data_IF_887934146965
#
_entry.id   IF_887934146965
#
_cell.length_a   1.000
_cell.length_b   1.000
_cell.length_c   1.000
_cell.angle_alpha   90.00
_cell.angle_beta   90.00
_cell.angle_gamma   90.00
#
_symmetry.space_group_name_H-M   'P 1'
#
loop_
_entity.id
_entity.type
_entity.pdbx_description
1 polymer ?
#
# COMPACT_ATOMS: atom_id res chain seq x y z
N UNK A 1 -20.78 -19.18 20.35
CA UNK A 1 -20.22 -17.83 20.00
C UNK A 1 -18.89 -18.67 19.20
N UNK A 2 -18.40 -18.89 18.14
CA UNK A 2 -17.35 -19.65 17.69
C UNK A 2 -15.57 -18.43 17.81
N UNK A 3 -15.09 -19.16 17.86
CA UNK A 3 -13.81 -18.48 18.65
C UNK A 3 -13.17 -17.38 17.53
N UNK A 4 -13.64 -17.98 16.39
CA UNK A 4 -13.21 -16.98 15.11
C UNK A 4 -13.94 -15.78 15.32
N UNK A 5 -15.14 -15.51 15.74
CA UNK A 5 -16.09 -14.18 15.76
C UNK A 5 -14.53 -13.63 16.77
N UNK A 6 -14.42 -13.80 18.14
CA UNK A 6 -13.69 -12.97 18.52
C UNK A 6 -12.06 -13.03 17.89
N UNK A 7 -11.36 -13.50 17.21
CA UNK A 7 -10.02 -13.35 16.69
C UNK A 7 -10.17 -12.44 15.68
N UNK A 8 -11.38 -12.12 14.83
CA UNK A 8 -11.63 -11.13 13.98
C UNK A 8 -12.01 -9.90 14.71
N UNK A 9 -12.40 -10.03 15.70
CA UNK A 9 -12.37 -8.25 16.64
C UNK A 9 -11.19 -8.10 17.25
N UNK A 10 -10.63 -8.99 17.80
CA UNK A 10 -9.23 -9.01 18.23
C UNK A 10 -7.66 -8.40 17.20
N UNK A 11 -8.22 -8.77 16.19
CA UNK A 11 -7.57 -8.53 14.73
C UNK A 11 -7.24 -7.10 14.50
N UNK A 12 -9.00 -6.63 14.54
CA UNK A 12 -9.31 -5.22 14.30
C UNK A 12 -8.64 -4.20 15.82
N UNK A 13 -8.59 -4.79 16.97
CA UNK A 13 -8.02 -3.89 17.97
C UNK A 13 -7.11 -3.83 18.24
N UNK A 14 -6.05 -5.06 17.14
CA UNK A 14 -4.61 -5.06 16.98
C UNK A 14 -4.01 -4.45 15.33
N UNK A 15 -5.11 -4.02 14.67
CA UNK A 15 -4.48 -2.99 13.50
C UNK A 15 -3.44 -2.11 13.19
N UNK A 16 -3.08 -1.58 14.48
CA UNK A 16 -2.13 -0.42 14.48
C UNK A 16 -0.90 -0.59 15.64
N UNK A 17 0.09 0.23 15.00
CA UNK A 17 1.77 -0.15 15.23
C UNK A 17 1.78 1.13 15.74
N UNK A 18 2.57 0.98 16.42
CA UNK A 18 3.27 2.70 17.57
C UNK A 18 4.92 2.41 16.94
N UNK A 19 5.45 3.81 16.19
CA UNK A 19 6.78 3.52 15.68
C UNK A 19 7.64 4.10 16.84
N UNK A 20 8.78 2.93 16.92
CA UNK A 20 9.85 3.00 17.95
C UNK A 20 10.94 3.75 17.58
N UNK A 21 11.50 3.17 16.42
CA UNK A 21 12.42 3.81 15.66
C UNK A 21 12.32 4.34 14.01
N UNK A 22 12.43 5.31 13.69
CA UNK A 22 11.80 5.26 11.99
C UNK A 22 12.72 5.03 11.03
N UNK A 23 14.12 4.73 11.46
CA UNK A 23 15.19 4.53 10.64
C UNK A 23 14.85 5.77 9.18
N UNK A 24 15.40 5.48 8.55
CA UNK A 24 15.79 5.90 6.78
C UNK A 24 14.56 5.87 6.35
N UNK A 25 13.52 5.70 6.91
CA UNK A 25 11.66 5.82 6.60
C UNK A 25 11.68 7.34 6.82
N UNK A 26 10.51 8.18 5.79
CA UNK A 26 9.74 8.88 6.25
C UNK A 26 8.70 9.22 7.84
N UNK A 27 8.61 7.81 8.40
CA UNK A 27 7.97 7.87 9.46
C UNK A 27 8.50 8.74 10.66
N UNK A 28 7.82 8.77 11.82
CA UNK A 28 7.70 9.96 12.87
C UNK A 28 8.01 8.64 14.09
N UNK A 29 8.64 9.16 15.18
CA UNK A 29 8.94 8.76 16.28
C UNK A 29 7.50 8.60 16.84
N UNK A 30 7.07 7.71 17.74
CA UNK A 30 5.85 7.49 18.67
C UNK A 30 4.58 7.45 17.44
N UNK A 31 4.65 7.64 16.19
CA UNK A 31 3.69 7.62 15.49
C UNK A 31 2.85 6.74 15.40
N UNK A 32 1.70 6.25 15.45
CA UNK A 32 0.45 5.49 15.61
C UNK A 32 0.06 5.33 14.19
N UNK A 33 0.58 4.18 12.74
CA UNK A 33 0.22 4.01 12.11
C UNK A 33 -0.40 2.49 11.77
N UNK A 34 -1.05 2.52 10.76
CA UNK A 34 -1.95 1.12 10.20
C UNK A 34 -0.64 0.18 9.86
N UNK A 35 -0.91 -1.09 10.50
CA UNK A 35 0.17 -2.07 9.85
C UNK A 35 0.67 -2.44 8.79
N UNK A 36 -0.30 -2.59 7.77
CA UNK A 36 0.30 -2.31 6.64
C UNK A 36 0.66 -1.07 6.31
N UNK A 37 0.22 0.01 6.16
CA UNK A 37 1.40 1.35 5.85
C UNK A 37 2.57 1.44 6.38
N UNK A 38 2.60 0.45 7.85
CA UNK A 38 4.04 0.40 8.27
C UNK A 38 5.12 -0.25 7.23
N UNK A 39 4.37 -1.76 6.62
CA UNK A 39 4.86 -2.20 5.99
C UNK A 39 5.28 -2.29 5.29
N UNK A 40 4.59 -1.22 3.61
CA UNK A 40 4.69 -0.62 2.42
C UNK A 40 6.13 0.43 2.76
N UNK A 41 5.67 1.00 4.04
CA UNK A 41 7.04 2.53 4.46
C UNK A 41 8.41 1.50 4.72
N UNK A 42 8.46 0.35 4.80
CA UNK A 42 9.57 -0.63 5.41
C UNK A 42 9.96 -1.41 4.09
N UNK A 43 9.24 -2.00 2.98
CA UNK A 43 9.00 -2.18 1.92
C UNK A 43 10.13 -1.34 0.58
N UNK A 44 9.26 -0.08 0.97
CA UNK A 44 9.56 1.10 -0.12
C UNK A 44 11.51 0.99 0.15
N UNK A 45 12.12 1.26 1.41
CA UNK A 45 13.39 1.55 1.74
C UNK A 45 14.18 -0.24 1.85
N UNK A 46 13.41 -1.14 1.76
CA UNK A 46 14.15 -2.37 1.29
C UNK A 46 15.25 -3.07 0.12
N UNK A 47 16.52 -3.05 0.61
CA UNK A 47 17.57 -3.06 -0.44
C UNK A 47 18.08 -1.51 -0.82
N UNK A 48 17.31 -0.79 -0.55
CA UNK A 48 17.92 0.65 -0.73
C UNK A 48 19.32 1.13 0.00
N UNK A 49 20.51 1.90 -0.32
CA UNK A 49 21.23 2.44 0.27
C UNK A 49 21.78 3.96 0.37
N UNK A 50 22.13 4.56 1.43
CA UNK A 50 22.38 6.07 1.84
C UNK A 50 23.71 6.25 1.71
N UNK A 51 23.77 7.42 0.76
CA UNK A 51 24.68 8.08 0.64
C UNK A 51 25.42 8.75 2.42
N UNK A 52 26.48 7.90 2.58
CA UNK A 52 27.66 8.89 3.81
C UNK A 52 28.07 10.17 3.11
N UNK A 53 28.97 9.91 1.80
CA UNK A 53 29.91 10.95 1.62
C UNK A 53 29.69 10.33 -0.10
N UNK A 54 29.49 11.72 -0.60
CA UNK A 54 29.09 12.02 -2.37
C UNK A 54 30.19 12.01 -2.77
N UNK A 55 31.86 12.03 -2.20
CA UNK A 55 32.75 12.14 -3.10
C UNK A 55 32.91 12.74 -4.34
N UNK A 56 33.44 13.24 -5.18
CA UNK A 56 33.50 13.70 -6.22
C UNK A 56 32.15 13.76 -7.12
N UNK A 57 30.75 13.00 -6.92
CA UNK A 57 29.58 13.08 -7.72
C UNK A 57 29.01 14.41 -7.59
N UNK A 58 28.82 14.73 -8.53
CA UNK A 58 27.64 16.14 -8.65
C UNK A 58 26.08 15.68 -8.78
N UNK A 59 26.21 14.08 -9.04
CA UNK A 59 24.00 13.71 -8.53
C UNK A 59 23.81 13.55 -7.67
N UNK A 60 24.82 12.91 -6.50
CA UNK A 60 24.00 12.53 -5.36
C UNK A 60 24.92 13.23 -3.97
N UNK A 61 23.71 13.78 -3.11
CA UNK A 61 24.30 14.70 -1.82
C UNK A 61 24.00 13.28 -0.87
N UNK A 62 24.66 13.85 -0.03
CA UNK A 62 24.62 13.27 1.63
C UNK A 62 23.37 13.13 2.25
N UNK A 63 23.22 11.86 2.22
CA UNK A 63 21.76 11.41 2.63
C UNK A 63 20.65 11.20 2.00
N UNK A 64 21.06 10.85 0.91
CA UNK A 64 20.59 10.70 -0.39
C UNK A 64 19.92 9.12 -0.44
N UNK A 65 18.60 8.47 -0.53
CA UNK A 65 18.36 7.26 -0.78
C UNK A 65 18.71 6.53 -2.22
N UNK A 66 19.17 5.68 -2.77
CA UNK A 66 19.57 5.34 -3.76
C UNK A 66 19.17 4.10 -4.11
N UNK A 67 18.81 3.60 -4.88
CA UNK A 67 18.86 1.68 -5.50
C UNK A 67 20.22 1.50 -5.79
N UNK A 68 20.85 -0.03 -5.58
CA UNK A 68 21.88 -0.60 -5.50
C UNK A 68 22.39 -0.05 -7.41
N UNK A 69 21.70 -0.33 -8.23
CA UNK A 69 21.72 -0.17 -10.02
C UNK A 69 22.10 1.14 -10.07
N UNK A 70 21.55 2.33 -9.37
CA UNK A 70 22.08 3.44 -9.66
C UNK A 70 23.55 3.94 -8.96
N UNK A 71 23.85 3.60 -7.90
CA UNK A 71 25.36 3.65 -7.55
C UNK A 71 26.03 3.13 -7.73
N UNK A 72 25.45 1.58 -8.39
CA UNK A 72 26.96 0.83 -9.61
C UNK A 72 26.80 1.92 -10.93
N UNK A 73 25.67 2.11 -11.90
CA UNK A 73 26.42 2.93 -12.69
C UNK A 73 26.97 3.94 -12.56
N UNK A 74 26.75 5.01 -11.46
CA UNK A 74 27.45 5.98 -11.12
C UNK A 74 29.24 6.01 -10.36
N UNK A 75 29.37 4.78 -9.83
CA UNK A 75 30.46 4.72 -9.21
C UNK A 75 31.12 4.10 -10.90
N UNK A 76 30.91 3.60 -11.84
CA UNK A 76 31.08 2.96 -12.61
C UNK A 76 31.79 4.52 -13.53
N UNK A 77 31.07 5.20 -13.27
CA UNK A 77 31.33 6.90 -14.13
C UNK A 77 32.01 7.16 -13.86
N UNK A 78 31.97 7.49 -12.49
CA UNK A 78 33.31 8.30 -11.82
C UNK A 78 34.40 7.29 -11.53
N UNK A 79 34.54 6.03 -11.65
CA UNK A 79 35.61 5.23 -11.68
C UNK A 79 35.95 5.36 -13.02
N UNK A 80 35.76 5.62 -14.06
CA UNK A 80 36.60 6.15 -15.76
C UNK A 80 36.83 7.10 -15.85
N UNK A 81 36.43 8.04 -14.81
CA UNK A 81 37.01 9.38 -14.71
C UNK A 81 38.07 9.57 -13.77
N UNK A 82 38.71 8.29 -13.00
CA UNK A 82 39.79 8.29 -11.92
C UNK A 82 39.24 9.49 -10.83
N UNK A 83 37.94 9.55 -10.59
CA UNK A 83 37.28 10.57 -9.28
C UNK A 83 36.83 9.52 -8.47
N UNK A 84 36.68 9.99 -6.94
CA UNK A 84 36.56 9.30 -5.79
C UNK A 84 35.30 9.09 -5.93
N UNK A 85 34.66 7.61 -5.95
CA UNK A 85 33.52 7.18 -5.64
C UNK A 85 32.86 7.22 -4.44
N UNK A 86 31.91 7.53 -4.50
CA UNK A 86 30.51 7.89 -3.02
C UNK A 86 30.51 6.56 -2.72
N UNK A 87 30.52 6.72 -1.46
CA UNK A 87 30.27 5.67 -0.10
C UNK A 87 28.78 5.94 0.46
N UNK A 88 28.22 4.26 0.74
CA UNK A 88 27.33 4.56 1.14
C UNK A 88 27.12 3.37 2.39
N UNK A 89 26.19 3.66 2.71
CA UNK A 89 25.35 2.43 3.91
C UNK A 89 24.46 1.71 3.46
N UNK A 90 24.01 0.86 4.00
CA UNK A 90 22.68 0.01 3.98
C UNK A 90 21.40 0.62 4.42
N UNK A 91 20.15 1.32 4.27
CA UNK A 91 19.78 1.50 4.74
C UNK A 91 18.73 1.13 5.69
N UNK A 92 18.13 1.27 6.46
CA UNK A 92 17.94 0.89 7.76
C UNK A 92 15.85 1.20 7.44
N UNK A 93 14.95 0.16 7.95
CA UNK A 93 13.96 -0.07 8.44
C UNK A 93 13.73 0.54 9.41
N UNK A 94 12.02 0.88 9.51
CA UNK A 94 11.81 1.26 10.99
C UNK A 94 11.42 0.03 11.76
N UNK A 95 11.39 0.66 13.18
CA UNK A 95 11.48 -0.52 14.29
C UNK A 95 9.58 -0.08 14.34
N UNK A 96 9.06 -0.93 14.66
CA UNK A 96 7.28 -0.65 15.79
C UNK A 96 7.26 -1.99 16.72
N UNK A 97 6.37 -1.26 17.65
CA UNK A 97 5.59 -1.95 18.46
C UNK A 97 4.05 -2.29 18.06
N UNK A 98 3.39 -3.62 17.90
CA UNK A 98 2.29 -3.78 18.08
C UNK A 98 1.29 -3.16 18.88
N UNK A 99 0.40 -2.35 18.78
CA UNK A 99 -0.42 -1.63 20.22
C UNK A 99 -1.99 -2.29 20.30
N UNK A 100 -3.05 -2.49 21.27
CA UNK A 100 -3.78 -3.22 21.43
C UNK A 100 -5.20 -1.70 21.86
N UNK A 101 -5.73 -1.45 20.96
CA UNK A 101 -6.46 -0.40 20.51
C UNK A 101 -7.90 -0.71 21.74
N UNK A 102 -9.14 0.11 22.37
CA UNK A 102 -10.08 -0.57 22.45
C UNK A 102 -10.79 -0.21 21.32
N UNK A 103 -11.71 -1.03 20.88
CA UNK A 103 -13.00 -1.23 19.97
C UNK A 103 -12.96 0.10 19.09
N UNK A 104 -13.76 1.32 20.77
CA UNK A 104 -14.26 2.44 19.80
C UNK A 104 -13.52 3.02 19.00
N UNK A 105 -12.28 2.81 19.92
CA UNK A 105 -10.55 3.83 19.03
C UNK A 105 -10.51 3.24 17.57
N UNK A 106 -10.09 1.47 17.74
CA UNK A 106 -10.34 1.19 16.54
C UNK A 106 -11.32 1.50 15.27
N UNK A 107 -12.43 1.77 15.97
CA UNK A 107 -13.49 1.95 14.99
C UNK A 107 -13.38 3.67 14.01
N UNK A 108 -13.34 3.94 15.52
CA UNK A 108 -12.78 6.04 14.99
C UNK A 108 -11.22 5.73 13.76
N UNK A 109 -10.73 5.22 14.30
CA UNK A 109 -9.41 5.55 13.72
C UNK A 109 -9.16 4.42 12.32
N UNK A 110 -10.15 4.22 11.99
CA UNK A 110 -10.35 3.58 10.33
C UNK A 110 -9.79 4.73 9.54
N UNK A 111 -8.97 3.93 8.05
CA UNK A 111 -8.86 3.90 7.04
C UNK A 111 -10.13 5.39 6.05
N UNK A 112 -11.10 4.95 6.41
CA UNK A 112 -12.40 5.61 5.75
C UNK A 112 -13.18 6.49 7.15
N UNK A 113 -13.09 8.02 6.30
CA UNK A 113 -13.72 8.73 7.05
C UNK A 113 -15.01 9.09 7.52
N UNK A 114 -15.80 8.63 6.07
CA UNK A 114 -17.53 8.24 6.42
C UNK A 114 -17.50 7.02 7.15
N UNK A 115 -17.25 6.31 6.83
CA UNK A 115 -17.23 5.07 8.01
C UNK A 115 -16.65 5.60 9.70
N UNK A 116 -15.58 6.24 9.94
CA UNK A 116 -15.59 6.53 11.20
C UNK A 116 -16.66 7.60 11.37
N UNK A 117 -17.00 8.52 10.77
CA UNK A 117 -18.03 9.64 11.07
C UNK A 117 -19.32 8.91 11.58
N UNK A 118 -19.91 8.12 10.38
CA UNK A 118 -20.82 7.30 10.95
C UNK A 118 -20.81 6.78 12.59
N UNK A 119 -20.01 6.43 12.42
CA UNK A 119 -19.93 6.09 14.37
C UNK A 119 -20.07 6.70 15.33
N UNK A 120 -19.00 8.07 15.77
CA UNK A 120 -18.79 8.92 16.60
C UNK A 120 -18.05 9.85 15.96
N UNK A 121 -17.94 10.95 16.91
CA UNK A 121 -17.33 12.30 16.50
C UNK A 121 -17.38 12.60 15.15
N UNK A 122 -18.60 12.74 14.68
CA UNK A 122 -18.87 13.07 13.48
C UNK A 122 -18.19 14.58 12.62
N UNK A 123 -18.34 15.53 13.67
CA UNK A 123 -17.41 17.12 13.43
C UNK A 123 -16.25 17.03 12.80
N UNK A 124 -15.65 15.99 14.18
CA UNK A 124 -14.06 16.19 14.37
C UNK A 124 -13.88 15.58 13.30
N UNK A 125 -14.54 14.34 12.96
CA UNK A 125 -13.82 13.50 11.75
C UNK A 125 -13.52 14.15 10.93
N UNK A 126 -14.93 14.64 10.20
CA UNK A 126 -15.48 15.48 9.06
C UNK A 126 -14.19 16.80 8.99
N UNK A 127 -14.21 17.39 9.94
CA UNK A 127 -13.42 18.61 10.08
C UNK A 127 -11.58 17.93 9.65
N UNK A 128 -10.87 17.14 10.49
CA UNK A 128 -9.94 16.72 10.22
C UNK A 128 -9.47 16.32 8.78
N UNK A 129 -10.49 14.98 7.74
CA UNK A 129 -10.76 14.86 6.99
C UNK A 129 -10.28 16.03 5.88
N UNK A 130 -11.15 17.27 6.01
CA UNK A 130 -11.20 18.16 4.75
C UNK A 130 -10.20 19.09 5.07
N UNK A 131 -9.19 18.98 6.31
CA UNK A 131 -8.11 19.97 6.97
C UNK A 131 -7.13 19.39 5.65
N UNK A 132 -6.79 17.87 5.88
CA UNK A 132 -5.71 16.91 5.04
C UNK A 132 -6.36 16.74 4.02
N UNK A 133 -7.70 16.78 3.18
CA UNK A 133 -8.09 16.55 2.22
C UNK A 133 -8.32 15.32 1.69
N UNK A 134 -8.59 14.26 2.55
CA UNK A 134 -9.11 12.74 2.70
C UNK A 134 -9.66 12.54 1.80
N UNK A 135 -9.44 11.67 0.94
CA UNK A 135 -10.52 10.87 -0.09
C UNK A 135 -10.63 9.73 0.56
N UNK A 136 -12.04 8.98 0.68
CA UNK A 136 -12.45 7.94 0.92
C UNK A 136 -12.61 6.65 -0.70
N UNK A 137 -12.20 5.67 -0.59
CA UNK A 137 -11.89 5.00 -1.72
C UNK A 137 -12.74 3.53 -1.45
N UNK A 138 -13.59 4.04 -0.52
CA UNK A 138 -15.41 2.88 -0.61
C UNK A 138 -14.87 1.21 -0.57
N UNK A 139 -13.52 0.96 0.15
CA UNK A 139 -13.39 -0.42 0.36
C UNK A 139 -13.82 -1.05 1.09
N UNK A 140 -14.89 -0.18 2.27
CA UNK A 140 -15.27 -1.05 3.65
C UNK A 140 -17.05 -1.27 3.12
N UNK A 141 -17.73 -2.02 4.00
CA UNK A 141 -19.03 -2.16 3.84
C UNK A 141 -19.72 -1.11 4.30
N UNK A 142 -19.44 -0.28 5.10
CA UNK A 142 -20.58 0.96 6.07
C UNK A 142 -20.27 2.11 4.54
N UNK A 143 -18.81 2.70 4.01
CA UNK A 143 -18.91 3.45 2.99
C UNK A 143 -19.84 3.21 2.24
N UNK A 144 -19.77 2.38 1.48
CA UNK A 144 -20.53 1.55 0.14
C UNK A 144 -22.35 1.69 0.58
N UNK A 145 -22.84 1.29 2.10
CA UNK A 145 -23.56 1.32 2.33
C UNK A 145 -23.82 2.96 2.46
N UNK A 146 -23.43 3.63 2.71
CA UNK A 146 -24.13 5.18 2.87
C UNK A 146 -23.57 5.74 1.68
N UNK A 147 -22.95 5.56 0.73
CA UNK A 147 -23.11 5.90 -0.50
C UNK A 147 -24.08 5.21 -1.64
N UNK A 148 -24.88 4.10 -1.01
CA UNK A 148 -25.81 3.35 -1.69
C UNK A 148 -25.44 2.87 -2.76
N UNK A 149 -24.07 1.88 -3.17
CA UNK A 149 -23.40 1.48 -3.94
C UNK A 149 -23.56 0.13 -3.27
N UNK A 150 -23.23 -0.99 -4.34
CA UNK A 150 -23.30 -2.35 -4.07
C UNK A 150 -21.93 -2.41 -3.26
N UNK A 151 -22.47 -3.33 -2.09
CA UNK A 151 -21.59 -3.48 -0.93
C UNK A 151 -20.40 -4.62 -1.39
N UNK A 152 -19.04 -4.86 -0.77
CA UNK A 152 -17.96 -5.56 -1.47
C UNK A 152 -17.83 -6.49 -0.80
N UNK A 153 -19.29 -7.21 -1.10
CA UNK A 153 -19.33 -8.58 0.07
C UNK A 153 -20.71 -9.63 -0.68
N UNK A 154 -20.49 -11.09 -0.14
CA UNK A 154 -21.50 -11.80 -0.89
C UNK A 154 -21.12 -11.52 -2.47
N UNK A 155 -22.08 -11.30 -3.25
CA UNK A 155 -22.61 -11.15 -4.74
C UNK A 155 -21.55 -9.98 -4.97
N UNK A 156 -21.46 -9.01 -4.27
CA UNK A 156 -20.58 -7.86 -4.56
C UNK A 156 -18.99 -7.93 -4.52
N UNK A 157 -18.57 -9.22 -4.42
CA UNK A 157 -17.67 -9.30 -4.65
C UNK A 157 -16.90 -8.92 -6.19
N UNK A 158 -15.55 -7.96 -6.09
CA UNK A 158 -15.55 -7.62 -7.21
C UNK A 158 -14.85 -8.56 -8.07
N UNK A 159 -14.39 -9.84 -7.76
CA UNK A 159 -13.95 -11.18 -8.28
C UNK A 159 -15.30 -11.37 -9.12
N UNK A 160 -16.43 -11.25 -8.79
CA UNK A 160 -17.60 -12.76 -9.19
C UNK A 160 -18.37 -11.55 -10.55
N UNK A 161 -17.95 -9.83 -10.89
CA UNK A 161 -18.42 -9.08 -11.20
C UNK A 161 -18.17 -9.24 -12.78
N UNK A 162 -16.92 -10.30 -13.03
CA UNK A 162 -16.54 -10.75 -14.47
C UNK A 162 -16.64 -11.80 -14.88
N UNK A 163 -17.61 -12.91 -13.71
CA UNK A 163 -17.48 -14.49 -14.00
C UNK A 163 -18.91 -14.13 -14.78
N UNK A 164 -18.71 -14.40 -16.20
CA UNK A 164 -19.99 -14.57 -17.33
C UNK A 164 -20.28 -15.95 -17.27
N UNK A 165 -21.30 -16.49 -16.65
CA UNK A 165 -21.73 -17.90 -17.73
C UNK A 165 -22.38 -17.95 -18.96
N UNK A 166 -22.39 -18.92 -19.50
CA UNK A 166 -23.13 -18.88 -20.92
C UNK A 166 -23.09 -20.62 -21.43
N UNK A 167 -23.63 -20.89 -22.09
CA UNK A 167 -23.94 -22.09 -22.84
C UNK A 167 -22.74 -22.75 -23.46
N UNK A 168 -22.00 -23.81 -22.95
CA UNK A 168 -21.13 -24.91 -23.49
C UNK A 168 -21.05 -24.48 -24.95
N UNK A 169 -22.26 -24.30 -25.87
CA UNK A 169 -22.43 -24.49 -27.01
C UNK A 169 -21.90 -22.97 -27.61
N UNK A 170 -22.38 -21.92 -26.89
CA UNK A 170 -21.90 -20.77 -27.14
C UNK A 170 -20.79 -20.41 -26.91
N UNK A 171 -20.10 -21.24 -26.08
CA UNK A 171 -18.77 -21.10 -25.64
C UNK A 171 -17.99 -21.17 -27.07
N UNK A 172 -18.01 -22.60 -27.46
CA UNK A 172 -17.13 -23.37 -27.96
C UNK A 172 -17.34 -22.72 -29.56
N UNK A 173 -18.78 -21.99 -29.84
CA UNK A 173 -18.58 -21.23 -30.77
C UNK A 173 -17.42 -19.76 -30.86
N UNK A 174 -17.83 -18.98 -29.80
CA UNK A 174 -16.72 -18.02 -29.72
C UNK A 174 -15.04 -18.64 -29.77
N UNK A 175 -14.73 -19.84 -28.87
CA UNK A 175 -13.53 -20.26 -29.19
C UNK A 175 -13.14 -20.25 -30.55
N UNK A 176 -14.49 -21.17 -31.64
CA UNK A 176 -14.05 -21.15 -33.14
C UNK A 176 -13.53 -19.96 -33.98
N UNK A 177 -14.82 -19.37 -33.69
CA UNK A 177 -14.47 -17.68 -34.48
C UNK A 177 -13.13 -16.88 -33.90
N UNK A 178 -12.89 -16.81 -32.69
CA UNK A 178 -11.31 -16.45 -31.96
C UNK A 178 -10.20 -17.58 -32.73
N UNK A 179 -10.23 -18.29 -33.13
CA UNK A 179 -9.03 -19.27 -33.98
C UNK A 179 -8.86 -18.93 -35.14
N UNK A 180 -9.99 -18.65 -36.01
CA UNK A 180 -10.37 -18.15 -37.07
C UNK A 180 -9.69 -16.70 -37.79
N UNK A 181 -10.06 -16.06 -37.01
CA UNK A 181 -9.84 -14.48 -36.66
C UNK A 181 -8.42 -14.16 -36.61
N UNK A 182 -7.65 -15.16 -35.53
CA UNK A 182 -6.41 -15.32 -35.44
C UNK A 182 -5.16 -15.57 -37.01
N UNK A 183 -5.77 -16.73 -37.01
CA UNK A 183 -4.85 -17.69 -38.80
C UNK A 183 -5.33 -16.47 -39.66
N UNK A 184 -6.18 -15.59 -39.63
CA UNK A 184 -6.27 -14.77 -40.87
C UNK A 184 -5.62 -13.51 -40.87
N UNK A 185 -5.24 -13.35 -39.65
CA UNK A 185 -3.71 -12.17 -38.91
C UNK A 185 -2.56 -12.55 -38.89
N UNK A 186 -2.39 -13.72 -39.79
CA UNK A 186 -1.27 -14.27 -39.31
C UNK A 186 -0.57 -14.61 -41.08
N UNK A 187 -1.88 -14.24 -41.68
CA UNK A 187 -1.47 -14.30 -43.19
C UNK A 187 -0.89 -13.42 -43.88
N UNK A 188 -1.16 -12.10 -43.34
CA UNK A 188 -1.33 -10.82 -43.73
C UNK A 188 0.19 -10.24 -43.00
#
# INVERSE_FOLDING_TARGET
INDKHFEVIVRQMMRKVQIEEPGDTTLLEQQIIDKLEFMEANDRIWGKKVVIDAGDSENFKVGQILTARRLRDENSRLKRQDLKPVKVRDAVPATSTQILQGITRAALQTKSFMSAASFQETTKVLNEAAIEGKTDYLEGMKENVICGHLIPAGTGRRGLEKIIVGSKAEYERILANKKNVIDYKEID
#
